data_IF_455124792828
#
_entry.id   IF_455124792828
#
_cell.length_a   1.000
_cell.length_b   1.000
_cell.length_c   1.000
_cell.angle_alpha   90.00
_cell.angle_beta   90.00
_cell.angle_gamma   90.00
#
_symmetry.space_group_name_H-M   'P 1'
#
loop_
_entity.id
_entity.type
_entity.pdbx_description
1 polymer ?
#
# COMPACT_ATOMS: atom_id res chain seq x y z
N UNK A 1 18.75 12.05 -20.89
CA UNK A 1 19.64 11.17 -19.91
C UNK A 1 18.38 10.06 -19.28
N UNK A 2 19.02 8.36 -20.05
CA UNK A 2 18.17 7.36 -19.16
C UNK A 2 18.24 7.07 -18.24
N UNK A 3 17.18 7.26 -17.64
CA UNK A 3 17.02 7.37 -15.65
C UNK A 3 17.40 5.50 -15.68
N UNK A 4 18.47 5.70 -14.91
CA UNK A 4 18.39 4.26 -14.22
C UNK A 4 17.96 3.59 -12.99
N UNK A 5 17.30 2.92 -13.12
CA UNK A 5 16.07 2.23 -12.52
C UNK A 5 16.57 1.35 -11.65
N UNK A 6 18.58 1.28 -12.02
CA UNK A 6 18.74 -0.26 -11.35
C UNK A 6 18.38 -0.38 -9.96
N UNK A 7 18.91 0.90 -9.15
CA UNK A 7 18.04 0.81 -7.53
C UNK A 7 16.98 0.65 -7.50
N UNK A 8 15.92 0.97 -8.20
CA UNK A 8 14.83 0.56 -7.69
C UNK A 8 14.64 -1.00 -7.70
N UNK A 9 15.17 -1.53 -8.97
CA UNK A 9 15.05 -3.02 -9.13
C UNK A 9 15.80 -3.90 -7.86
N UNK A 10 16.66 -3.57 -8.12
CA UNK A 10 17.72 -4.09 -6.88
C UNK A 10 16.91 -4.13 -5.57
N UNK A 11 16.50 -2.93 -5.09
CA UNK A 11 15.87 -2.72 -3.90
C UNK A 11 14.63 -3.75 -3.70
N UNK A 12 13.33 -3.90 -5.09
CA UNK A 12 12.77 -4.85 -5.14
C UNK A 12 13.12 -6.44 -5.36
N UNK A 13 13.95 -6.41 -5.80
CA UNK A 13 14.41 -8.28 -5.88
C UNK A 13 15.33 -8.61 -4.51
N UNK A 14 16.11 -7.64 -3.69
CA UNK A 14 16.27 -7.68 -2.45
C UNK A 14 15.24 -7.86 -1.22
N UNK A 15 13.64 -7.89 -1.25
CA UNK A 15 12.53 -7.65 -0.70
C UNK A 15 11.79 -8.90 -1.22
N UNK A 16 12.09 -9.76 -2.43
CA UNK A 16 11.16 -10.25 -2.81
C UNK A 16 12.23 -11.76 -2.72
N UNK A 17 13.30 -11.56 -2.98
CA UNK A 17 14.34 -12.90 -2.71
C UNK A 17 14.48 -13.10 -1.44
N UNK A 18 14.64 -11.94 0.02
CA UNK A 18 14.70 -12.22 1.01
C UNK A 18 13.21 -13.26 1.68
N UNK A 19 11.85 -12.80 1.23
CA UNK A 19 10.76 -13.70 1.19
C UNK A 19 10.60 -14.35 1.00
N UNK A 20 10.81 -14.57 0.03
CA UNK A 20 10.97 -16.56 -0.84
C UNK A 20 12.29 -17.46 0.08
N UNK A 21 13.50 -16.71 0.65
CA UNK A 21 14.55 -17.35 1.49
C UNK A 21 13.86 -17.68 2.47
N UNK A 22 13.59 -16.79 3.28
CA UNK A 22 12.58 -16.95 4.81
C UNK A 22 11.46 -18.08 4.47
N UNK A 23 10.93 -17.80 3.47
CA UNK A 23 9.41 -18.93 3.61
C UNK A 23 10.28 -20.63 2.83
N UNK A 24 11.21 -20.44 2.55
CA UNK A 24 11.92 -22.13 1.98
C UNK A 24 12.95 -22.61 3.41
N UNK A 25 12.98 -21.35 4.16
CA UNK A 25 14.21 -21.95 5.06
C UNK A 25 13.62 -22.54 6.22
N UNK A 26 12.30 -21.67 6.43
CA UNK A 26 11.69 -21.99 7.77
C UNK A 26 11.05 -23.12 7.29
N UNK A 27 10.24 -23.80 6.23
CA UNK A 27 9.80 -24.51 5.76
C UNK A 27 10.28 -26.37 5.75
N UNK A 28 11.48 -26.05 4.81
CA UNK A 28 12.36 -27.19 5.01
C UNK A 28 13.58 -27.61 6.01
N UNK A 29 13.93 -26.45 7.34
CA UNK A 29 14.94 -26.60 8.16
C UNK A 29 14.41 -26.95 9.35
N UNK A 30 12.99 -26.10 9.83
CA UNK A 30 13.12 -25.14 11.54
C UNK A 30 11.79 -25.95 11.84
N UNK A 31 11.88 -27.51 12.81
CA UNK A 31 11.04 -27.66 13.53
C UNK A 31 11.38 -27.64 14.71
N UNK A 32 13.12 -27.15 15.22
CA UNK A 32 13.57 -27.61 16.95
C UNK A 32 14.40 -26.61 17.44
N UNK A 33 14.87 -25.67 15.96
CA UNK A 33 16.03 -24.78 16.45
C UNK A 33 15.36 -23.25 16.90
N UNK A 34 14.90 -23.08 18.15
CA UNK A 34 14.85 -21.76 18.41
C UNK A 34 15.58 -20.26 18.20
N UNK A 35 16.63 -20.59 18.73
CA UNK A 35 17.86 -19.02 18.29
C UNK A 35 18.35 -19.14 16.81
N UNK A 36 17.98 -20.08 15.72
CA UNK A 36 18.27 -19.60 14.46
C UNK A 36 17.62 -19.47 13.91
N UNK A 37 15.97 -19.71 13.83
CA UNK A 37 14.74 -18.85 13.63
C UNK A 37 15.04 -17.74 13.96
N UNK A 38 15.53 -16.83 14.80
CA UNK A 38 15.60 -15.87 15.58
C UNK A 38 16.15 -14.95 15.11
N UNK A 39 17.65 -15.51 14.42
CA UNK A 39 19.02 -14.68 13.42
C UNK A 39 17.78 -14.31 11.95
N UNK A 40 17.52 -15.64 11.81
CA UNK A 40 16.95 -15.72 10.27
C UNK A 40 15.60 -14.53 10.07
N UNK A 41 14.77 -14.46 10.92
CA UNK A 41 13.70 -13.39 11.17
C UNK A 41 14.53 -12.29 11.14
N UNK A 42 14.86 -11.76 11.86
CA UNK A 42 15.76 -10.40 11.85
C UNK A 42 16.40 -10.27 10.59
N UNK A 43 16.70 -10.85 10.16
CA UNK A 43 17.88 -10.42 9.07
C UNK A 43 16.43 -10.36 7.58
N UNK A 44 15.84 -10.85 7.74
CA UNK A 44 14.67 -10.85 7.00
C UNK A 44 14.03 -9.09 7.05
N UNK A 45 13.84 -8.90 8.26
CA UNK A 45 13.07 -7.51 8.33
C UNK A 45 14.57 -6.40 8.34
N UNK A 46 15.88 -6.73 8.32
CA UNK A 46 16.41 -5.55 8.40
C UNK A 46 16.52 -5.77 6.43
N UNK A 47 16.40 -6.83 5.80
CA UNK A 47 16.46 -6.72 4.43
C UNK A 47 15.74 -6.06 4.08
N UNK A 48 14.56 -5.86 4.42
CA UNK A 48 13.42 -5.30 3.89
C UNK A 48 13.59 -3.15 4.07
N UNK A 49 13.99 -3.68 5.26
CA UNK A 49 14.49 -1.74 5.64
C UNK A 49 15.51 -1.42 4.77
N UNK A 50 16.69 -2.12 4.33
CA UNK A 50 17.79 -1.65 2.99
C UNK A 50 16.49 -1.63 1.86
N UNK A 51 16.00 -2.77 1.55
CA UNK A 51 15.69 -2.44 0.25
C UNK A 51 14.54 -1.12 0.24
N UNK A 52 13.63 -0.95 1.34
CA UNK A 52 12.75 0.41 1.42
C UNK A 52 13.69 1.73 1.00
N UNK A 53 14.75 1.68 1.64
CA UNK A 53 15.59 2.79 1.78
C UNK A 53 15.78 3.51 0.52
N UNK A 54 16.75 2.13 -0.22
CA UNK A 54 16.91 2.35 -1.64
C UNK A 54 15.86 2.58 -2.62
N UNK A 55 15.07 2.24 -2.57
CA UNK A 55 13.62 2.48 -3.11
C UNK A 55 13.27 4.67 -2.95
N UNK A 56 13.40 4.54 -1.70
CA UNK A 56 13.29 6.41 -1.37
C UNK A 56 13.98 7.07 -2.12
N UNK A 57 15.79 6.47 -1.89
CA UNK A 57 16.46 7.25 -2.49
C UNK A 57 16.82 7.50 -4.02
N UNK A 58 16.12 6.68 -4.94
CA UNK A 58 16.22 6.57 -6.18
C UNK A 58 14.87 7.46 -6.46
N UNK A 59 13.99 7.32 -5.92
CA UNK A 59 12.82 8.79 -5.87
C UNK A 59 13.18 9.46 -5.90
N UNK A 60 13.70 10.16 -4.40
CA UNK A 60 13.98 11.14 -4.48
C UNK A 60 15.23 11.49 -5.77
N UNK A 61 15.68 11.16 -5.96
CA UNK A 61 17.03 11.36 -7.39
C UNK A 61 16.40 11.81 -8.30
N UNK A 62 14.83 10.57 -8.75
CA UNK A 62 14.24 11.11 -9.62
C UNK A 62 13.92 12.41 -9.85
N UNK A 63 13.43 12.69 -8.64
CA UNK A 63 12.50 14.29 -8.78
C UNK A 63 13.45 15.18 -8.40
N UNK A 64 14.49 15.10 -7.81
CA UNK A 64 15.44 16.36 -8.59
C UNK A 64 15.93 16.47 -9.57
N UNK A 65 15.89 15.39 -10.33
CA UNK A 65 16.62 15.71 -11.79
C UNK A 65 15.55 16.08 -12.78
N UNK A 66 14.05 15.55 -12.61
CA UNK A 66 12.95 15.78 -13.30
C UNK A 66 12.77 17.72 -12.69
N UNK A 67 13.24 18.17 -11.59
CA UNK A 67 13.31 19.83 -11.17
C UNK A 67 14.50 20.51 -12.16
N UNK A 68 15.60 19.75 -12.37
CA UNK A 68 16.61 20.41 -12.98
C UNK A 68 16.07 20.72 -14.42
N UNK A 69 15.90 19.22 -14.94
CA UNK A 69 15.20 19.24 -16.12
C UNK A 69 14.05 20.35 -16.87
N UNK A 70 13.28 20.72 -15.82
CA UNK A 70 12.11 21.47 -16.05
C UNK A 70 13.22 22.67 -15.59
N UNK A 71 14.01 23.41 -15.22
CA UNK A 71 14.37 24.56 -15.18
C UNK A 71 15.01 24.91 -16.25
N UNK A 72 15.28 23.64 -17.29
CA UNK A 72 16.41 23.80 -18.00
C UNK A 72 15.72 23.86 -19.67
N UNK A 73 14.39 23.31 -19.76
CA UNK A 73 13.51 23.50 -20.88
C UNK A 73 12.12 23.86 -20.49
N UNK A 74 11.97 25.08 -21.32
CA UNK A 74 10.55 25.91 -21.77
C UNK A 74 9.27 24.81 -21.88
N UNK A 75 9.82 23.46 -23.01
CA UNK A 75 8.66 23.08 -23.57
C UNK A 75 8.36 21.83 -22.46
N UNK A 76 7.40 21.57 -21.42
CA UNK A 76 7.24 20.40 -21.12
C UNK A 76 6.25 19.55 -22.08
N UNK A 77 6.51 18.66 -22.71
CA UNK A 77 5.63 17.21 -23.02
C UNK A 77 4.78 17.19 -21.74
N UNK A 78 3.30 17.00 -22.12
CA UNK A 78 2.64 16.45 -20.79
C UNK A 78 2.38 15.05 -20.77
N UNK A 79 3.39 14.44 -20.15
CA UNK A 79 3.59 13.58 -19.97
C UNK A 79 3.26 12.85 -18.17
N UNK A 80 3.27 11.43 -17.67
CA UNK A 80 3.06 10.99 -16.80
C UNK A 80 4.24 11.79 -15.44
N UNK A 81 4.71 11.26 -15.75
CA UNK A 81 6.06 12.17 -15.23
C UNK A 81 6.17 13.83 -15.13
N UNK A 82 6.22 14.33 -15.45
CA UNK A 82 6.61 15.68 -15.95
C UNK A 82 5.09 16.55 -15.44
N UNK A 83 3.85 15.87 -15.35
CA UNK A 83 2.31 16.11 -14.60
C UNK A 83 2.94 15.75 -13.20
N UNK A 84 3.10 14.39 -12.74
CA UNK A 84 3.38 13.98 -11.39
C UNK A 84 4.10 15.30 -10.77
N UNK A 85 5.43 15.55 -11.21
CA UNK A 85 6.14 16.43 -10.47
C UNK A 85 5.74 18.00 -10.62
N UNK A 86 5.47 18.24 -11.45
CA UNK A 86 4.27 19.50 -11.45
C UNK A 86 3.27 19.62 -10.18
N UNK A 87 2.72 18.57 -9.64
CA UNK A 87 1.64 18.22 -9.35
C UNK A 87 2.10 18.11 -7.53
N UNK A 88 3.30 17.62 -7.87
CA UNK A 88 3.97 17.72 -6.07
C UNK A 88 5.00 18.88 -5.90
N UNK A 89 4.87 19.66 -6.93
CA UNK A 89 5.40 21.26 -6.15
C UNK A 89 4.44 21.96 -6.47
N UNK A 90 3.36 22.02 -6.63
CA UNK A 90 2.49 22.61 -6.25
C UNK A 90 1.86 22.43 -4.97
N UNK A 91 1.57 23.28 -3.76
CA UNK A 91 1.32 22.89 -2.49
C UNK A 91 -0.06 22.47 -2.18
N UNK A 92 -0.71 23.21 -3.29
CA UNK A 92 -2.48 22.40 -3.22
C UNK A 92 -2.80 21.38 -3.44
N UNK A 93 -2.32 20.42 -4.69
CA UNK A 93 -2.06 19.32 -4.67
C UNK A 93 -1.27 18.44 -3.71
N UNK A 94 -0.03 18.90 -3.39
CA UNK A 94 0.82 17.99 -2.52
C UNK A 94 0.14 18.09 -1.13
N UNK A 95 -0.28 18.77 -0.66
CA UNK A 95 -1.57 18.78 0.23
C UNK A 95 -2.69 17.21 0.32
N UNK A 96 -3.04 17.60 -0.61
CA UNK A 96 -4.69 16.56 -1.06
C UNK A 96 -3.91 15.47 -0.60
N UNK A 97 -1.95 15.10 -1.59
CA UNK A 97 -2.23 13.61 -1.26
C UNK A 97 -1.37 13.29 0.01
N UNK A 98 -0.87 13.80 0.42
CA UNK A 98 -0.59 14.17 2.31
C UNK A 98 -1.85 13.63 3.05
N UNK A 99 -2.91 14.17 2.78
CA UNK A 99 -4.13 13.72 3.17
C UNK A 99 -4.62 12.77 3.29
N UNK A 100 -4.94 12.51 1.89
CA UNK A 100 -5.81 11.48 1.45
C UNK A 100 -4.66 10.02 1.84
N UNK A 101 -3.03 10.29 1.33
CA UNK A 101 -2.14 8.83 2.28
C UNK A 101 -2.52 8.51 3.64
N UNK A 102 -2.88 9.85 4.16
CA UNK A 102 -2.99 9.90 5.78
C UNK A 102 -4.24 9.33 6.46
N UNK A 103 -5.37 8.97 5.72
CA UNK A 103 -6.40 8.80 5.64
C UNK A 103 -6.64 7.53 5.58
N UNK A 104 -6.10 7.30 4.08
CA UNK A 104 -5.69 5.64 3.88
C UNK A 104 -5.06 4.88 4.73
N UNK A 105 -3.78 5.13 5.60
CA UNK A 105 -3.34 4.67 6.63
C UNK A 105 -3.95 4.12 7.65
N UNK A 106 -4.73 5.52 7.85
CA UNK A 106 -5.48 5.36 9.80
C UNK A 106 -6.64 3.65 9.40
N UNK A 107 -7.51 3.85 7.97
CA UNK A 107 -8.34 3.37 7.80
C UNK A 107 -8.02 2.06 7.80
N UNK A 108 -6.84 1.73 7.07
CA UNK A 108 -6.08 0.29 6.88
C UNK A 108 -5.48 -0.45 7.85
N UNK A 109 -5.36 0.84 8.98
CA UNK A 109 -4.43 -0.14 10.18
C UNK A 109 -5.56 -0.66 11.21
N UNK A 110 -6.41 0.34 11.21
CA UNK A 110 -7.90 -0.05 12.07
C UNK A 110 -8.32 -1.59 11.41
N UNK A 111 -8.53 -1.64 9.72
CA UNK A 111 -9.39 -2.72 9.36
C UNK A 111 -8.53 -3.92 9.27
N UNK A 112 -7.33 -3.93 9.00
CA UNK A 112 -6.13 -4.58 8.73
C UNK A 112 -5.66 -5.30 10.03
N UNK A 113 -5.78 -4.81 11.20
CA UNK A 113 -5.67 -5.50 12.59
C UNK A 113 -4.71 -5.07 12.96
N UNK A 114 -4.00 -4.30 12.31
CA UNK A 114 -2.53 -3.70 12.84
C UNK A 114 -2.64 -3.46 14.48
N UNK A 115 -3.77 -2.74 14.46
CA UNK A 115 -4.01 -2.23 16.19
C UNK A 115 -4.92 -3.36 16.76
N UNK A 116 -4.35 -3.79 17.65
CA UNK A 116 -5.45 -5.42 18.38
C UNK A 116 -5.61 -4.73 19.63
N UNK A 117 -6.99 -4.93 19.82
CA UNK A 117 -7.83 -4.79 21.36
C UNK A 117 -7.96 -6.07 21.86
N UNK A 118 -7.66 -6.37 22.36
CA UNK A 118 -8.08 -8.26 22.98
C UNK A 118 -8.26 -7.82 24.46
N UNK A 119 -9.71 -7.28 24.77
CA UNK A 119 -10.20 -6.86 26.42
C UNK A 119 -10.43 -8.53 27.59
N UNK A 120 -10.60 -9.63 26.86
CA UNK A 120 -10.59 -10.81 27.42
C UNK A 120 -8.85 -11.32 27.83
N UNK A 121 -8.03 -10.24 27.34
CA UNK A 121 -6.69 -11.71 27.33
C UNK A 121 -5.93 -10.31 28.16
N UNK A 122 -5.49 -10.51 29.42
CA UNK A 122 -3.80 -9.90 30.08
C UNK A 122 -2.89 -10.17 29.23
N UNK A 123 -2.41 -9.67 28.84
CA UNK A 123 -0.84 -9.91 27.94
C UNK A 123 0.09 -10.44 28.74
N UNK A 124 0.62 -9.25 29.95
CA UNK A 124 1.51 -9.45 31.00
C UNK A 124 1.46 -11.48 31.03
N UNK A 125 -0.03 -11.88 31.13
CA UNK A 125 0.19 -13.34 31.78
C UNK A 125 0.03 -14.17 30.98
N UNK A 126 -0.51 -13.78 29.63
CA UNK A 126 -1.06 -14.89 29.10
C UNK A 126 0.59 -14.93 27.45
N UNK A 127 1.26 -13.64 27.46
CA UNK A 127 2.61 -13.60 26.71
C UNK A 127 3.84 -13.92 27.60
N UNK A 128 3.94 -14.03 28.91
CA UNK A 128 5.05 -13.57 29.47
C UNK A 128 6.15 -12.52 29.68
N UNK A 129 5.55 -11.40 28.96
CA UNK A 129 6.15 -9.88 28.59
C UNK A 129 5.84 -9.27 29.77
N UNK A 130 6.61 -8.19 29.88
CA UNK A 130 7.05 -6.96 30.74
C UNK A 130 5.99 -6.00 30.03
N UNK A 131 5.48 -5.08 30.34
CA UNK A 131 4.10 -4.18 29.65
C UNK A 131 4.96 -2.78 30.02
N UNK A 132 5.44 -1.44 28.98
CA UNK A 132 5.55 -1.90 27.85
C UNK A 132 6.72 -2.39 27.05
N UNK A 133 6.36 -3.56 25.97
CA UNK A 133 7.52 -4.16 25.28
C UNK A 133 7.28 -4.09 23.66
N UNK A 134 8.66 -4.63 23.38
CA UNK A 134 8.22 -4.84 21.58
C UNK A 134 9.07 -6.45 21.50
N UNK A 135 8.56 -7.53 21.20
CA UNK A 135 8.76 -8.80 20.89
C UNK A 135 8.50 -8.87 19.23
N UNK A 136 9.65 -9.95 18.64
CA UNK A 136 9.38 -10.23 17.33
C UNK A 136 8.57 -11.71 17.63
N UNK A 137 7.00 -11.96 17.35
CA UNK A 137 7.35 -13.41 17.22
C UNK A 137 7.29 -13.86 16.18
N UNK A 138 7.84 -14.99 15.94
CA UNK A 138 8.60 -15.93 15.16
C UNK A 138 7.42 -16.66 14.24
N UNK A 139 6.82 -16.84 13.34
CA UNK A 139 6.15 -17.72 12.63
C UNK A 139 6.85 -19.20 12.07
N UNK A 140 6.68 -20.32 12.75
CA UNK A 140 6.69 -21.69 11.70
C UNK A 140 5.65 -22.37 11.66
N UNK A 141 5.64 -22.13 10.26
CA UNK A 141 4.74 -23.03 9.52
C UNK A 141 4.52 -22.69 7.80
N UNK A 142 3.07 -22.99 7.36
CA UNK A 142 2.93 -23.16 5.63
C UNK A 142 3.85 -21.56 5.20
N UNK A 143 3.93 -22.11 3.62
CA UNK A 143 3.83 -20.50 3.06
C UNK A 143 3.29 -19.13 3.39
N UNK A 144 3.38 -18.35 3.52
CA UNK A 144 2.97 -16.81 3.79
C UNK A 144 2.99 -16.31 5.22
N UNK A 145 4.05 -17.36 6.30
CA UNK A 145 3.41 -17.32 7.42
C UNK A 145 5.05 -15.92 7.43
N UNK A 146 4.78 -14.88 7.67
CA UNK A 146 5.79 -13.89 8.06
C UNK A 146 6.11 -13.86 9.65
N UNK A 147 7.66 -13.57 9.76
CA UNK A 147 8.05 -12.88 11.40
C UNK A 147 7.12 -11.83 11.55
N UNK A 148 6.45 -11.32 12.57
CA UNK A 148 5.49 -10.39 13.15
C UNK A 148 6.10 -9.73 14.31
N UNK A 149 6.22 -8.16 14.36
CA UNK A 149 6.83 -7.53 15.60
C UNK A 149 5.45 -7.02 16.38
N UNK A 150 5.55 -7.59 17.36
CA UNK A 150 4.54 -7.52 18.44
C UNK A 150 4.64 -6.08 19.11
N UNK A 151 3.96 -5.30 19.51
CA UNK A 151 4.41 -4.29 20.28
C UNK A 151 2.95 -4.38 21.27
N UNK A 152 3.12 -4.71 22.69
CA UNK A 152 2.80 -4.64 23.77
C UNK A 152 2.82 -3.08 24.33
N UNK A 153 1.37 -2.00 24.24
CA UNK A 153 1.75 -0.92 25.07
C UNK A 153 0.50 -1.09 26.25
N UNK A 154 -0.38 -1.40 26.71
CA UNK A 154 -1.01 -1.79 27.42
C UNK A 154 -1.81 -3.55 27.22
N UNK A 155 -2.17 -3.68 29.06
CA UNK A 155 -2.13 -4.98 29.29
C UNK A 155 -3.03 -5.74 28.20
N UNK A 156 -4.12 -4.57 27.52
CA UNK A 156 -5.02 -5.41 26.83
C UNK A 156 -5.10 -4.43 24.95
N UNK A 157 -3.95 -3.74 25.05
CA UNK A 157 -3.89 -3.06 23.70
C UNK A 157 -2.59 -3.12 23.10
N UNK A 158 -2.28 -3.75 21.75
CA UNK A 158 -0.98 -3.77 21.09
C UNK A 158 -1.10 -3.55 19.67
N UNK A 159 -0.09 -3.55 19.16
CA UNK A 159 0.42 -3.36 18.04
C UNK A 159 0.62 -4.59 17.36
N UNK A 160 0.68 -5.18 16.08
CA UNK A 160 1.32 -6.10 14.92
C UNK A 160 1.36 -5.84 13.95
N UNK A 161 3.20 -5.76 13.68
CA UNK A 161 3.42 -5.00 12.53
C UNK A 161 3.81 -5.74 11.57
N UNK A 162 3.30 -6.39 10.88
CA UNK A 162 3.86 -7.63 9.75
C UNK A 162 4.33 -6.76 9.10
N UNK A 163 5.72 -6.91 8.47
CA UNK A 163 6.51 -5.94 7.59
C UNK A 163 5.76 -6.11 5.88
N UNK A 164 5.87 -7.04 5.59
CA UNK A 164 5.01 -7.36 4.68
C UNK A 164 3.45 -6.35 4.36
N UNK A 165 3.07 -6.39 5.22
CA UNK A 165 1.41 -5.89 5.06
C UNK A 165 1.78 -4.29 5.18
N UNK A 166 3.04 -4.04 5.85
CA UNK A 166 3.36 -2.55 5.89
C UNK A 166 3.99 -1.93 4.73
N UNK A 167 4.53 -2.52 4.03
CA UNK A 167 5.12 -2.32 2.75
C UNK A 167 3.88 -2.56 1.56
N UNK A 168 3.12 -2.87 1.55
CA UNK A 168 1.74 -3.25 0.61
C UNK A 168 0.91 -1.97 1.33
N UNK A 169 0.92 -1.17 2.50
CA UNK A 169 0.13 -0.37 3.17
C UNK A 169 0.74 0.85 2.58
N UNK A 170 2.22 1.05 2.94
CA UNK A 170 2.81 2.58 2.35
C UNK A 170 2.66 2.54 0.61
N UNK A 171 2.90 1.40 -0.21
CA UNK A 171 2.81 1.17 -1.19
C UNK A 171 0.95 1.20 -1.95
N UNK A 172 0.20 0.80 -1.32
CA UNK A 172 -1.47 1.22 -1.89
C UNK A 172 -1.65 2.56 -1.41
N UNK A 173 -1.33 3.16 -0.23
CA UNK A 173 -1.44 3.94 -0.02
C UNK A 173 -1.36 5.48 -0.60
N UNK A 174 0.27 4.84 -1.40
CA UNK A 174 0.99 6.00 -2.24
C UNK A 174 0.30 5.85 -3.64
N UNK A 175 -0.39 5.14 -4.21
CA UNK A 175 -0.74 4.41 -5.42
C UNK A 175 -2.48 5.71 -5.30
N UNK A 176 -3.03 4.94 -4.31
CA UNK A 176 -4.25 5.73 -3.85
C UNK A 176 -3.92 7.06 -3.96
N UNK A 177 -3.48 7.84 -3.04
CA UNK A 177 -2.86 9.59 -3.37
C UNK A 177 -2.86 9.66 -4.38
N UNK A 178 -1.91 9.30 -5.37
CA UNK A 178 -1.88 9.46 -6.31
C UNK A 178 -2.99 9.69 -7.43
N UNK A 179 -3.96 8.26 -7.53
CA UNK A 179 -4.39 8.71 -8.22
C UNK A 179 -5.75 10.18 -7.58
N UNK A 180 -5.87 9.97 -6.30
CA UNK A 180 -6.45 11.10 -6.05
C UNK A 180 -6.11 12.79 -6.52
N UNK A 181 -4.67 12.67 -6.56
CA UNK A 181 -3.93 14.21 -7.06
C UNK A 181 -4.68 14.49 -8.19
N UNK A 182 -4.06 13.22 -9.18
CA UNK A 182 -4.56 13.37 -10.31
C UNK A 182 -5.83 13.91 -10.81
N UNK A 183 -6.52 12.98 -9.75
CA UNK A 183 -8.31 13.40 -9.83
C UNK A 183 -8.93 14.50 -9.69
N UNK A 184 -8.06 15.02 -8.95
CA UNK A 184 -8.54 16.31 -7.80
C UNK A 184 -7.65 17.46 -9.27
N UNK A 185 -6.77 17.04 -9.44
CA UNK A 185 -6.05 17.72 -11.03
C UNK A 185 -7.40 18.15 -12.26
N UNK A 186 -7.63 16.93 -12.47
CA UNK A 186 -8.42 16.63 -13.96
C UNK A 186 -9.84 17.34 -13.38
N UNK A 187 -10.33 17.55 -12.17
CA UNK A 187 -11.71 17.85 -11.86
C UNK A 187 -11.36 19.25 -11.28
N UNK A 188 -10.44 20.09 -11.29
CA UNK A 188 -10.35 21.52 -11.39
C UNK A 188 -9.87 22.39 -12.82
N UNK A 189 -9.65 21.26 -13.73
CA UNK A 189 -9.38 21.82 -15.18
C UNK A 189 -10.44 21.38 -15.97
N UNK A 190 -11.66 20.76 -15.10
CA UNK A 190 -12.46 20.28 -16.52
C UNK A 190 -13.36 21.21 -17.30
N UNK A 191 -13.78 21.29 -18.46
CA UNK A 191 -14.68 22.04 -19.35
C UNK A 191 -16.05 21.64 -18.81
N UNK A 192 -16.90 22.53 -18.62
CA UNK A 192 -18.50 22.49 -17.58
C UNK A 192 -18.89 21.85 -18.42
N UNK A 193 -19.16 21.27 -19.46
CA UNK A 193 -20.20 20.40 -20.68
C UNK A 193 -19.80 18.79 -20.57
N UNK A 194 -19.34 18.51 -20.14
CA UNK A 194 -19.08 16.70 -20.46
C UNK A 194 -18.64 15.87 -19.30
N UNK A 195 -20.17 15.63 -18.58
CA UNK A 195 -20.86 15.15 -17.45
C UNK A 195 -20.35 13.24 -17.30
N UNK A 196 -20.43 12.76 -18.53
CA UNK A 196 -20.08 11.54 -18.80
C UNK A 196 -18.96 10.66 -18.39
N UNK A 197 -17.91 12.22 -19.04
CA UNK A 197 -16.34 10.88 -18.22
C UNK A 197 -16.48 10.57 -17.26
N UNK A 198 -16.80 11.89 -16.20
CA UNK A 198 -16.51 11.62 -14.37
C UNK A 198 -16.72 10.61 -13.77
N UNK A 199 -18.01 9.95 -14.40
CA UNK A 199 -18.56 8.95 -13.52
C UNK A 199 -18.10 7.75 -13.62
N UNK A 200 -17.64 7.42 -14.47
CA UNK A 200 -16.92 5.94 -14.71
C UNK A 200 -15.52 5.94 -14.20
N UNK A 201 -14.63 7.00 -14.27
CA UNK A 201 -13.29 6.95 -13.44
C UNK A 201 -13.52 7.43 -12.05
N UNK A 202 -14.12 8.29 -11.87
CA UNK A 202 -14.91 8.24 -9.91
C UNK A 202 -15.53 6.99 -9.02
N UNK A 203 -16.07 6.31 -9.74
CA UNK A 203 -16.41 5.51 -9.64
C UNK A 203 -15.36 3.86 -9.80
N UNK A 204 -15.41 3.84 -10.71
CA UNK A 204 -13.47 2.43 -10.34
C UNK A 204 -12.51 3.15 -9.38
N UNK A 205 -12.23 4.35 -9.42
CA UNK A 205 -10.99 5.31 -8.07
C UNK A 205 -11.68 4.91 -6.86
N UNK A 206 -13.02 5.15 -6.81
CA UNK A 206 -13.61 5.26 -5.73
C UNK A 206 -13.51 4.07 -4.24
N UNK A 207 -14.24 3.17 -5.62
CA UNK A 207 -14.40 2.07 -5.39
C UNK A 207 -12.67 1.02 -4.57
N UNK A 208 -11.85 1.49 -5.68
CA UNK A 208 -10.87 0.74 -5.36
C UNK A 208 -9.75 1.39 -4.24
N UNK A 209 -10.15 2.88 -3.91
CA UNK A 209 -9.35 3.36 -2.69
C UNK A 209 -10.08 3.75 -1.58
N UNK A 210 -11.08 2.77 -1.17
CA UNK A 210 -11.86 2.58 -0.04
C UNK A 210 -11.36 1.51 1.33
N UNK A 211 -10.63 0.76 0.18
CA UNK A 211 -10.06 -0.48 0.87
C UNK A 211 -10.16 -1.46 0.37
N UNK A 212 -8.99 -2.33 -0.55
CA UNK A 212 -9.50 -3.68 -1.13
C UNK A 212 -10.03 -4.65 -0.27
N UNK A 213 -9.02 -4.77 0.72
CA UNK A 213 -10.05 -5.49 1.92
C UNK A 213 -11.50 -5.49 2.08
N UNK A 214 -11.91 -3.79 2.11
CA UNK A 214 -13.61 -3.75 2.41
C UNK A 214 -14.06 -4.23 1.23
N UNK A 215 -13.76 -4.03 0.26
CA UNK A 215 -14.01 -3.95 -1.22
C UNK A 215 -14.28 -5.97 -1.51
N UNK A 216 -13.37 -6.51 -1.31
CA UNK A 216 -13.30 -7.99 -0.88
C UNK A 216 -14.37 -8.53 0.07
N UNK A 217 -14.75 -7.89 1.02
CA UNK A 217 -15.31 -8.11 2.40
C UNK A 217 -16.97 -7.88 2.14
N UNK A 218 -16.87 -6.53 1.17
CA UNK A 218 -18.00 -6.11 0.72
C UNK A 218 -18.67 -7.56 -0.23
N UNK A 219 -18.30 -7.77 -1.00
CA UNK A 219 -18.25 -8.09 -2.52
C UNK A 219 -18.07 -9.86 -2.10
N UNK A 220 -17.74 -10.59 -1.21
CA UNK A 220 -17.60 -12.33 -0.53
C UNK A 220 -18.93 -11.75 0.12
N UNK A 221 -19.93 -10.92 0.90
CA UNK A 221 -20.99 -10.67 1.43
C UNK A 221 -22.06 -10.90 0.49
N UNK A 222 -21.74 -10.31 -0.76
CA UNK A 222 -22.90 -10.04 -1.67
C UNK A 222 -22.92 -11.30 -2.58
N UNK A 223 -21.80 -11.99 -2.84
CA UNK A 223 -21.50 -13.32 -4.15
C UNK A 223 -22.89 -14.23 -3.23
N UNK A 224 -23.62 -15.13 -3.89
CA UNK A 224 -24.79 -16.00 -3.48
C UNK A 224 -23.34 -17.36 -3.78
N UNK A 225 -23.19 -17.79 -2.45
CA UNK A 225 -22.46 -19.04 -1.50
C UNK A 225 -21.55 -18.84 -0.11
N UNK A 226 -21.37 -17.51 0.20
CA UNK A 226 -20.87 -17.37 1.58
C UNK A 226 -22.18 -16.74 2.42
N UNK A 227 -23.23 -17.70 2.87
CA UNK A 227 -23.96 -16.68 4.06
C UNK A 227 -23.45 -16.11 4.94
N UNK A 228 -24.13 -14.53 5.04
CA UNK A 228 -22.88 -13.39 5.45
C UNK A 228 -23.34 -13.94 6.94
N UNK A 229 -22.17 -14.23 7.71
CA UNK A 229 -22.29 -13.90 9.26
C UNK A 229 -20.60 -13.80 9.18
N UNK A 230 -20.39 -12.64 9.81
CA UNK A 230 -19.11 -11.98 10.45
C UNK A 230 -19.02 -10.71 11.11
N UNK A 231 -20.14 -10.29 10.68
CA UNK A 231 -20.19 -8.77 11.29
C UNK A 231 -20.45 -9.16 12.62
N UNK A 232 -21.56 -10.40 12.83
CA UNK A 232 -22.52 -10.38 14.37
C UNK A 232 -21.86 -11.22 15.24
N UNK A 233 -21.41 -12.10 14.70
CA UNK A 233 -21.25 -13.54 15.64
C UNK A 233 -19.05 -13.52 16.09
N UNK A 234 -18.66 -12.96 15.82
CA UNK A 234 -17.11 -13.16 16.95
C UNK A 234 -16.63 -14.45 16.78
N UNK A 235 -16.58 -15.32 15.45
CA UNK A 235 -15.87 -16.54 15.57
C UNK A 235 -14.62 -16.49 14.46
N UNK A 236 -13.65 -16.30 14.79
CA UNK A 236 -12.63 -15.75 14.56
C UNK A 236 -11.80 -17.11 13.15
N UNK A 237 -12.26 -18.49 13.81
CA UNK A 237 -11.03 -19.45 13.11
C UNK A 237 -11.59 -20.30 12.37
N UNK A 238 -12.62 -20.33 11.73
CA UNK A 238 -12.98 -21.67 10.46
C UNK A 238 -12.82 -21.39 9.10
N UNK A 239 -13.16 -19.69 8.34
CA UNK A 239 -13.48 -19.15 7.16
C UNK A 239 -11.94 -18.47 6.94
N UNK A 240 -10.73 -18.89 7.56
CA UNK A 240 -9.58 -18.39 7.27
C UNK A 240 -8.77 -18.99 5.67
N UNK A 241 -8.99 -20.09 5.61
CA UNK A 241 -8.44 -20.62 3.99
C UNK A 241 -9.05 -20.40 2.92
N UNK A 242 -10.72 -20.08 2.94
CA UNK A 242 -11.00 -19.55 1.38
C UNK A 242 -10.96 -18.17 1.69
N UNK A 243 -10.70 -17.40 2.83
CA UNK A 243 -11.03 -15.68 2.56
C UNK A 243 -9.25 -15.39 1.98
N UNK A 244 -8.31 -16.02 2.24
CA UNK A 244 -6.93 -15.54 1.89
C UNK A 244 -6.57 -15.43 0.87
N UNK A 245 -7.48 -16.41 -0.16
CA UNK A 245 -6.86 -16.32 -1.54
C UNK A 245 -7.83 -15.44 -2.05
N UNK A 246 -8.79 -15.40 -1.91
CA UNK A 246 -10.06 -13.91 -2.52
C UNK A 246 -9.06 -12.93 -1.60
N UNK A 247 -8.75 -12.39 -0.63
CA UNK A 247 -8.04 -11.55 -0.13
C UNK A 247 -6.59 -11.11 -1.24
N UNK A 248 -5.59 -12.02 -1.52
CA UNK A 248 -4.56 -11.80 -1.87
C UNK A 248 -4.98 -11.45 -3.87
N UNK A 249 -6.22 -12.42 -4.41
CA UNK A 249 -6.65 -12.20 -5.33
C UNK A 249 -7.41 -10.24 -5.55
N UNK A 250 -7.95 -10.04 -4.83
CA UNK A 250 -8.47 -8.73 -4.66
C UNK A 250 -7.66 -7.67 -4.78
N UNK A 251 -6.68 -8.14 -3.28
CA UNK A 251 -5.10 -7.08 -3.28
C UNK A 251 -4.30 -7.16 -5.19
N UNK A 252 -4.25 -7.90 -5.84
CA UNK A 252 -3.88 -8.06 -7.05
C UNK A 252 -4.29 -7.54 -7.90
N UNK A 253 -5.44 -7.36 -7.99
CA UNK A 253 -6.51 -6.94 -9.14
C UNK A 253 -6.42 -5.16 -8.69
N UNK A 254 -6.52 -5.19 -7.18
CA UNK A 254 -6.29 -3.35 -6.85
C UNK A 254 -5.17 -2.77 -7.32
N UNK A 255 -4.31 -3.43 -7.37
CA UNK A 255 -3.05 -2.67 -7.52
C UNK A 255 -2.87 -2.64 -9.04
N UNK A 256 -2.85 -3.89 -9.98
CA UNK A 256 -3.18 -3.61 -11.58
C UNK A 256 -3.80 -2.16 -11.84
N UNK A 257 -4.75 -2.05 -11.20
CA UNK A 257 -5.79 -1.02 -11.56
C UNK A 257 -5.45 0.39 -11.04
N UNK A 258 -4.83 0.49 -9.55
CA UNK A 258 -4.20 1.78 -9.18
C UNK A 258 -2.83 1.97 -9.99
N UNK A 259 -2.16 1.17 -10.05
CA UNK A 259 -0.90 1.32 -11.32
C UNK A 259 -1.38 1.98 -12.72
N UNK A 260 -2.48 1.35 -13.48
CA UNK A 260 -2.68 1.95 -14.66
C UNK A 260 -3.74 2.96 -15.05
N UNK A 261 -4.76 3.00 -14.01
CA UNK A 261 -5.65 4.30 -13.53
C UNK A 261 -4.45 5.43 -13.87
N UNK A 262 -3.71 5.69 -13.27
CA UNK A 262 -2.41 6.94 -13.73
C UNK A 262 -2.36 7.36 -14.95
N UNK A 263 -2.32 6.33 -15.82
CA UNK A 263 -1.96 6.35 -17.17
C UNK A 263 -3.00 6.62 -18.20
N UNK A 264 -3.83 6.04 -17.45
CA UNK A 264 -5.20 6.09 -18.45
C UNK A 264 -5.56 7.48 -18.27
N UNK A 265 -5.48 8.16 -17.20
CA UNK A 265 -5.93 9.86 -16.34
C UNK A 265 -5.50 10.67 -17.24
N UNK A 266 -3.70 10.35 -17.77
CA UNK A 266 -3.14 11.50 -18.21
C UNK A 266 -3.22 11.22 -19.78
N UNK A 267 -3.55 9.85 -20.36
CA UNK A 267 -3.84 10.33 -21.50
C UNK A 267 -5.35 11.10 -21.97
N UNK A 268 -6.18 10.78 -21.30
CA UNK A 268 -7.60 11.70 -21.10
C UNK A 268 -6.87 13.16 -20.82
N UNK A 269 -6.23 13.43 -19.75
CA UNK A 269 -5.81 14.93 -19.54
C UNK A 269 -5.18 15.63 -20.94
N UNK A 270 -4.38 14.93 -21.36
CA UNK A 270 -3.63 15.31 -22.62
C UNK A 270 -4.43 14.88 -23.90
N UNK A 271 -4.95 14.69 -24.03
CA UNK A 271 -6.60 14.68 -25.51
C UNK A 271 -7.05 16.25 -25.18
N UNK A 272 -7.63 16.24 -24.09
CA UNK A 272 -8.41 17.32 -22.98
C UNK A 272 -7.53 18.58 -23.62
N UNK A 273 -6.42 18.83 -23.31
CA UNK A 273 -5.64 20.02 -23.42
C UNK A 273 -4.90 19.84 -25.14
N UNK A 274 -5.07 19.17 -26.12
CA UNK A 274 -4.71 18.74 -27.52
C UNK A 274 -6.19 19.30 -28.07
N UNK A 275 -7.57 19.39 -27.62
CA UNK A 275 -8.09 19.61 -28.10
C UNK A 275 -9.20 20.83 -27.91
N UNK A 276 -8.39 21.38 -27.35
CA UNK A 276 -8.02 23.13 -27.24
C UNK A 276 -9.17 23.66 -25.98
N UNK A 277 -9.43 22.83 -24.63
CA UNK A 277 -9.87 23.55 -23.45
C UNK A 277 -8.74 24.15 -22.88
N UNK A 278 -8.71 25.58 -23.25
CA UNK A 278 -7.77 25.93 -22.08
C UNK A 278 -8.64 26.27 -21.03
N UNK A 279 -8.35 26.01 -19.74
CA UNK A 279 -8.74 26.95 -18.67
C UNK A 279 -7.29 27.06 -17.82
N UNK A 280 -7.80 28.24 -17.58
CA UNK A 280 -6.86 29.65 -16.54
C UNK A 280 -5.46 29.45 -16.92
N UNK A 281 -4.55 30.82 -17.26
CA UNK A 281 -3.66 31.13 -16.97
C UNK A 281 -3.53 31.40 -15.07
N UNK A 282 -1.80 31.35 -15.08
CA UNK A 282 -1.52 31.69 -13.90
C UNK A 282 -1.63 30.98 -12.78
#
# INVERSE_FOLDING_TARGET
MKYNYGWVILGLVIIISSSITYAEIINNYFQNLTNLVQYVASLYIISILIGMLMIVIQIEKILITQKNLKLSNNLTSIDLKSLTYDLFAKMKYRRIFIISSGLYVIFFSIISGIIVYQPEIVFSDAFNVSIPSIKIVYCCGSPGQYPNVAIYITEHIGAILIPVSLLLLILISALVSWNVMLMAFAFSNRPKNNEKWLLSIGALTGLFTACPTCAGLLLTSILPGSVGISIITGTPLLLSLSNVFYQQIFLLITLVILTISPLILVTNIRELFEKGCIIEKT
#
